data_IF_627027128918
#
_entry.id   IF_627027128918
#
_cell.length_a   1.000
_cell.length_b   1.000
_cell.length_c   1.000
_cell.angle_alpha   90.00
_cell.angle_beta   90.00
_cell.angle_gamma   90.00
#
_symmetry.space_group_name_H-M   'P 1'
#
loop_
_entity.id
_entity.type
_entity.pdbx_description
1 polymer ?
#
# COMPACT_ATOMS: atom_id res chain seq x y z
N UNK A 1 -7.25 84.15 -21.16
CA UNK A 1 -6.77 83.18 -21.86
C UNK A 1 -8.40 82.48 -22.56
N UNK A 2 -8.53 82.26 -24.11
CA UNK A 2 -9.38 82.17 -24.75
C UNK A 2 -10.17 80.75 -24.47
N UNK A 3 -11.24 80.37 -24.14
CA UNK A 3 -11.99 78.97 -24.61
C UNK A 3 -10.88 78.40 -25.84
N UNK A 4 -11.09 78.97 -26.57
CA UNK A 4 -10.60 78.27 -28.05
C UNK A 4 -8.98 77.37 -27.42
N UNK A 5 -8.06 77.99 -26.99
CA UNK A 5 -6.61 77.45 -26.31
C UNK A 5 -7.07 76.23 -25.37
N UNK A 6 -8.13 76.49 -24.64
CA UNK A 6 -8.34 75.22 -23.91
C UNK A 6 -8.82 73.81 -24.47
N UNK A 7 -9.96 74.17 -25.43
CA UNK A 7 -10.58 73.51 -26.13
C UNK A 7 -9.24 72.28 -27.16
N UNK A 8 -7.94 73.34 -27.71
CA UNK A 8 -7.12 72.86 -28.59
C UNK A 8 -6.13 72.21 -27.67
N UNK A 9 -6.27 72.24 -26.17
CA UNK A 9 -5.30 71.90 -25.35
C UNK A 9 -5.54 69.98 -24.84
N UNK A 10 -7.03 70.53 -24.78
CA UNK A 10 -7.36 69.36 -24.23
C UNK A 10 -7.65 67.98 -25.68
N UNK A 11 -7.74 68.63 -26.81
CA UNK A 11 -7.55 67.62 -28.27
C UNK A 11 -6.43 67.54 -28.42
N UNK A 12 -5.29 68.19 -28.04
CA UNK A 12 -4.26 67.75 -28.04
C UNK A 12 -3.95 66.46 -27.12
N UNK A 13 -4.23 66.55 -25.49
CA UNK A 13 -4.22 65.48 -24.57
C UNK A 13 -4.83 64.29 -25.00
N UNK A 14 -5.74 64.29 -25.58
CA UNK A 14 -6.71 62.98 -25.75
C UNK A 14 -6.35 62.40 -26.97
N UNK A 15 -5.85 63.25 -28.48
CA UNK A 15 -4.81 62.40 -29.39
C UNK A 15 -3.57 61.55 -28.76
N UNK A 16 -2.93 62.47 -27.70
CA UNK A 16 -1.69 61.94 -26.99
C UNK A 16 -2.31 60.60 -26.76
N UNK A 17 -3.24 60.46 -25.52
CA UNK A 17 -3.81 59.67 -25.19
C UNK A 17 -4.29 58.21 -25.51
N UNK A 18 -4.89 58.63 -27.07
CA UNK A 18 -5.04 58.08 -28.35
C UNK A 18 -3.62 57.15 -28.49
N UNK A 19 -2.80 57.76 -28.71
CA UNK A 19 -1.77 57.22 -29.25
C UNK A 19 -1.15 56.18 -28.14
N UNK A 20 -0.99 56.50 -26.71
CA UNK A 20 -0.96 55.86 -26.32
C UNK A 20 -1.43 54.45 -25.81
N UNK A 21 -2.57 54.45 -26.10
CA UNK A 21 -3.75 53.23 -26.02
C UNK A 21 -3.41 52.49 -26.93
N UNK A 22 -3.29 52.89 -28.43
CA UNK A 22 -2.82 51.89 -29.58
C UNK A 22 -1.87 51.36 -29.19
N UNK A 23 -0.27 52.08 -28.88
CA UNK A 23 0.59 51.57 -28.43
C UNK A 23 0.45 50.16 -27.16
N UNK A 24 -0.20 50.34 -26.50
CA UNK A 24 -0.54 49.58 -24.88
C UNK A 24 -1.19 48.53 -25.58
N UNK A 25 -1.83 48.79 -26.85
CA UNK A 25 -2.93 47.57 -27.10
C UNK A 25 -1.91 47.13 -28.22
N UNK A 26 -1.00 46.99 -28.87
CA UNK A 26 -0.38 46.62 -29.73
C UNK A 26 0.51 45.93 -28.79
N UNK A 27 1.12 46.00 -27.47
CA UNK A 27 1.99 45.37 -26.91
C UNK A 27 1.44 43.90 -26.24
N UNK A 28 0.36 44.06 -25.98
CA UNK A 28 -0.96 43.14 -25.62
C UNK A 28 -1.05 42.03 -26.94
N UNK A 29 -1.36 42.24 -27.81
CA UNK A 29 -1.41 41.81 -29.17
C UNK A 29 0.02 40.70 -29.48
N UNK A 30 1.12 41.50 -29.10
CA UNK A 30 2.45 40.95 -29.33
C UNK A 30 2.52 39.54 -28.00
N UNK A 31 1.94 39.71 -26.88
CA UNK A 31 2.42 39.10 -26.05
C UNK A 31 1.36 38.06 -25.59
N UNK A 32 0.25 38.24 -26.48
CA UNK A 32 -0.71 37.36 -27.04
C UNK A 32 -0.38 36.78 -27.85
N UNK A 33 0.28 37.09 -29.21
CA UNK A 33 0.56 35.90 -29.44
C UNK A 33 1.83 35.25 -29.46
N UNK A 34 2.61 35.75 -28.72
CA UNK A 34 3.81 34.90 -27.98
C UNK A 34 3.44 33.92 -26.76
N UNK A 35 2.43 34.01 -26.45
CA UNK A 35 1.97 33.12 -25.07
C UNK A 35 1.00 32.31 -25.08
N UNK A 36 -0.20 33.51 -25.86
CA UNK A 36 -1.62 32.75 -26.14
C UNK A 36 -1.93 31.71 -27.63
N UNK A 37 -1.22 31.56 -28.44
CA UNK A 37 -1.70 31.12 -29.79
C UNK A 37 -1.16 29.17 -28.90
N UNK A 38 -0.33 29.15 -28.13
CA UNK A 38 0.49 27.93 -27.85
C UNK A 38 2.07 27.94 -27.21
N UNK A 39 2.52 28.72 -26.81
CA UNK A 39 3.87 28.98 -26.75
C UNK A 39 4.01 28.22 -25.22
N UNK A 40 2.71 28.72 -24.57
CA UNK A 40 3.39 28.23 -22.89
C UNK A 40 3.23 26.49 -22.67
N UNK A 41 2.00 25.89 -23.81
CA UNK A 41 1.57 24.48 -23.90
C UNK A 41 2.79 24.09 -25.06
N UNK A 42 3.17 24.48 -25.75
CA UNK A 42 4.49 24.00 -26.42
C UNK A 42 6.13 23.48 -25.60
N UNK A 43 6.19 25.06 -24.29
CA UNK A 43 7.19 25.13 -23.61
C UNK A 43 6.58 23.66 -22.49
N UNK A 44 5.71 23.37 -22.19
CA UNK A 44 4.73 22.88 -20.97
C UNK A 44 5.31 21.24 -21.81
N UNK A 45 4.85 21.18 -22.95
CA UNK A 45 5.81 19.91 -23.35
C UNK A 45 6.96 19.47 -23.60
N UNK A 46 7.71 20.25 -23.93
CA UNK A 46 8.90 20.13 -24.15
C UNK A 46 9.49 19.72 -22.74
N UNK A 47 9.23 21.31 -21.41
CA UNK A 47 9.36 20.27 -20.30
C UNK A 47 9.28 18.63 -19.74
N UNK A 48 8.15 18.42 -20.22
CA UNK A 48 7.79 16.85 -19.71
C UNK A 48 8.51 15.91 -20.49
N UNK A 49 9.39 16.52 -21.83
CA UNK A 49 9.86 15.65 -22.81
C UNK A 49 11.09 15.51 -22.12
N UNK A 50 11.80 16.76 -21.72
CA UNK A 50 12.77 16.69 -20.87
C UNK A 50 13.26 16.33 -19.88
N UNK A 51 11.96 16.12 -19.18
CA UNK A 51 11.77 15.10 -17.47
C UNK A 51 11.82 13.62 -18.08
N UNK A 52 11.67 13.02 -18.66
CA UNK A 52 11.66 11.86 -19.60
C UNK A 52 12.87 11.65 -19.63
N UNK A 53 13.42 12.36 -20.92
CA UNK A 53 14.99 12.19 -20.81
C UNK A 53 16.01 12.06 -20.17
N UNK A 54 15.56 13.27 -18.67
CA UNK A 54 16.36 13.19 -17.63
C UNK A 54 16.42 12.16 -16.66
N UNK A 55 15.28 11.30 -16.61
CA UNK A 55 14.68 10.31 -16.34
C UNK A 55 15.09 8.76 -16.56
N UNK A 56 15.59 9.13 -18.08
CA UNK A 56 15.88 7.84 -19.06
C UNK A 56 17.51 7.77 -18.52
N UNK A 57 18.12 9.13 -18.82
CA UNK A 57 19.78 9.22 -18.83
C UNK A 57 19.92 8.84 -17.37
N UNK A 58 19.20 9.33 -15.78
CA UNK A 58 19.75 8.84 -14.67
C UNK A 58 19.36 7.23 -14.55
N UNK A 59 18.54 6.38 -15.10
CA UNK A 59 18.33 5.40 -15.25
C UNK A 59 19.34 4.45 -15.86
N UNK A 60 19.81 5.08 -16.78
CA UNK A 60 21.22 4.59 -17.77
C UNK A 60 22.44 4.69 -16.88
N UNK A 61 22.80 6.01 -16.18
CA UNK A 61 23.91 6.10 -15.59
C UNK A 61 23.50 5.13 -14.21
N UNK A 62 22.37 4.59 -13.72
CA UNK A 62 22.19 3.68 -12.11
C UNK A 62 22.60 2.37 -12.69
N UNK A 63 23.40 2.24 -14.01
CA UNK A 63 23.80 0.86 -14.71
C UNK A 63 22.90 -0.57 -14.52
N UNK A 64 21.44 -0.20 -14.79
CA UNK A 64 20.24 -0.92 -15.48
C UNK A 64 20.46 -1.18 -16.95
N UNK A 65 20.76 -2.68 -17.31
CA UNK A 65 20.94 -2.90 -19.24
C UNK A 65 19.66 -2.26 -20.45
N UNK A 66 20.28 -0.93 -20.48
CA UNK A 66 19.19 -0.82 -21.74
C UNK A 66 19.54 -1.25 -22.55
N UNK A 67 18.71 -2.26 -23.74
CA UNK A 67 18.83 -2.45 -25.01
C UNK A 67 18.51 -1.38 -26.06
N UNK A 68 19.26 -1.13 -27.12
CA UNK A 68 19.35 0.29 -27.68
C UNK A 68 18.36 0.04 -28.85
N UNK A 69 17.71 1.14 -28.58
CA UNK A 69 16.60 1.35 -30.20
C UNK A 69 17.43 2.83 -30.62
N UNK A 70 16.99 2.81 -31.79
CA UNK A 70 17.73 3.66 -33.23
C UNK A 70 16.64 4.85 -33.43
N UNK A 71 17.95 6.07 -33.77
CA UNK A 71 16.94 7.20 -33.16
C UNK A 71 16.51 7.48 -35.19
N UNK A 72 15.47 7.49 -35.41
CA UNK A 72 14.92 7.28 -36.67
C UNK A 72 13.41 6.88 -37.07
N UNK A 73 12.87 6.07 -35.56
CA UNK A 73 11.40 5.59 -36.03
C UNK A 73 10.73 6.51 -35.10
N UNK A 74 9.33 6.99 -35.78
CA UNK A 74 8.10 7.70 -35.22
C UNK A 74 8.23 6.89 -33.84
N UNK A 75 7.60 7.47 -32.95
CA UNK A 75 7.82 7.08 -31.80
C UNK A 75 6.77 5.78 -31.70
N UNK A 76 7.85 4.44 -31.40
CA UNK A 76 7.09 3.31 -30.90
C UNK A 76 6.67 3.17 -29.37
N UNK A 77 5.19 3.69 -29.49
CA UNK A 77 5.04 3.80 -28.33
C UNK A 77 5.42 2.85 -27.60
N UNK A 78 6.34 2.23 -26.66
CA UNK A 78 6.69 1.21 -25.92
C UNK A 78 5.08 0.14 -25.08
N UNK A 79 5.13 -1.05 -26.01
CA UNK A 79 3.98 -1.06 -25.48
C UNK A 79 3.90 -2.08 -23.33
N UNK A 80 3.11 -1.71 -22.64
CA UNK A 80 3.10 -1.83 -21.72
C UNK A 80 3.38 -3.19 -21.48
N UNK A 81 4.67 -3.86 -20.62
CA UNK A 81 4.55 -5.31 -20.22
C UNK A 81 2.88 -5.64 -19.22
N UNK A 82 2.47 -6.41 -19.59
CA UNK A 82 1.72 -7.55 -19.15
C UNK A 82 1.94 -7.91 -17.71
N UNK A 83 0.87 -7.53 -16.88
CA UNK A 83 1.51 -7.74 -15.38
C UNK A 83 1.17 -9.23 -15.56
N UNK A 84 2.72 -9.66 -14.81
CA UNK A 84 3.13 -11.12 -14.65
C UNK A 84 2.14 -12.03 -12.98
N UNK A 85 1.49 -10.78 -12.44
CA UNK A 85 0.24 -11.00 -11.38
C UNK A 85 1.00 -11.16 -9.89
N UNK A 86 2.21 -10.77 -9.81
CA UNK A 86 3.04 -10.81 -8.95
C UNK A 86 2.74 -10.04 -7.67
N UNK A 87 1.90 -10.53 -6.55
CA UNK A 87 1.44 -9.90 -5.08
C UNK A 87 2.35 -9.16 -4.54
N UNK A 88 3.17 -8.18 -4.92
CA UNK A 88 4.17 -7.14 -4.40
C UNK A 88 3.73 -5.89 -5.38
N UNK A 89 3.48 -4.84 -3.55
CA UNK A 89 2.69 -3.63 -4.33
C UNK A 89 3.30 -2.53 -4.94
N UNK A 90 4.90 -2.93 -4.83
CA UNK A 90 5.82 -2.16 -6.13
C UNK A 90 5.62 -2.33 -7.24
N UNK A 91 5.59 -3.76 -7.99
CA UNK A 91 4.89 -4.30 -9.04
C UNK A 91 3.39 -4.11 -9.68
N UNK A 92 3.02 -3.85 -8.78
CA UNK A 92 1.24 -3.33 -9.34
C UNK A 92 1.74 -1.45 -9.76
N UNK A 93 2.11 -1.09 -8.49
CA UNK A 93 2.18 0.32 -8.97
C UNK A 93 3.31 0.99 -9.69
N UNK A 94 4.44 -0.06 -10.52
CA UNK A 94 4.97 -0.02 -11.57
C UNK A 94 4.03 -0.30 -12.86
N UNK A 95 3.40 -1.36 -12.56
CA UNK A 95 2.61 -1.42 -13.79
C UNK A 95 1.48 -0.48 -14.17
N UNK A 96 0.98 0.42 -12.77
CA UNK A 96 0.19 1.07 -13.27
C UNK A 96 0.74 2.32 -13.64
N UNK A 97 2.10 2.36 -13.46
CA UNK A 97 2.84 3.49 -13.77
C UNK A 97 3.25 3.63 -15.50
N UNK A 98 3.45 2.20 -15.66
CA UNK A 98 3.70 2.20 -17.10
C UNK A 98 2.53 2.10 -18.17
N UNK A 99 1.43 2.01 -17.63
CA UNK A 99 0.24 2.12 -18.61
C UNK A 99 -0.37 3.75 -18.28
N UNK A 100 -0.30 4.27 -17.56
CA UNK A 100 -0.53 5.63 -17.48
C UNK A 100 0.48 6.46 -18.39
N UNK A 101 1.86 6.30 -17.99
CA UNK A 101 2.66 6.64 -19.12
C UNK A 101 2.44 6.17 -20.77
N UNK A 102 2.09 4.92 -20.91
CA UNK A 102 1.96 4.60 -21.99
C UNK A 102 0.25 5.49 -22.89
N UNK A 103 -0.32 5.94 -21.87
CA UNK A 103 -1.77 6.48 -22.24
C UNK A 103 -0.93 8.00 -22.75
N UNK A 104 -0.60 8.92 -21.96
CA UNK A 104 0.26 9.67 -22.22
C UNK A 104 0.93 9.95 -23.40
N UNK A 105 1.85 8.71 -23.89
CA UNK A 105 2.36 8.83 -24.85
C UNK A 105 1.70 8.70 -26.37
N UNK A 106 0.78 7.68 -25.78
CA UNK A 106 -0.54 7.10 -26.86
C UNK A 106 -1.54 8.60 -27.38
N UNK A 107 -1.69 9.27 -26.92
CA UNK A 107 -2.38 10.40 -26.39
C UNK A 107 -4.02 10.00 -26.65
N UNK A 108 -4.04 9.09 -25.64
CA UNK A 108 -5.30 8.38 -25.40
C UNK A 108 -5.96 9.35 -24.46
N UNK A 109 -7.42 10.03 -24.88
CA UNK A 109 -7.68 10.80 -23.68
C UNK A 109 -9.10 10.05 -23.51
N UNK A 110 -9.51 9.51 -23.91
CA UNK A 110 -11.26 8.75 -23.53
C UNK A 110 -10.90 7.78 -22.76
N UNK A 111 -11.46 7.73 -21.14
CA UNK A 111 -11.01 7.07 -20.67
C UNK A 111 -11.84 5.66 -20.63
N UNK A 112 -12.96 5.77 -21.15
CA UNK A 112 -13.49 4.23 -21.33
C UNK A 112 -12.54 3.74 -22.44
N UNK A 113 -11.78 4.22 -23.40
CA UNK A 113 -10.68 3.01 -24.01
C UNK A 113 -9.43 3.05 -23.32
N UNK A 114 -9.15 3.89 -22.48
CA UNK A 114 -8.16 3.95 -20.88
C UNK A 114 -8.72 2.29 -20.65
N UNK A 115 -9.57 2.30 -19.92
CA UNK A 115 -9.91 1.67 -19.05
C UNK A 115 -10.50 0.32 -20.02
N UNK A 116 -10.66 -0.09 -20.98
CA UNK A 116 -10.89 -0.97 -21.85
C UNK A 116 -9.51 -1.66 -22.17
N UNK A 117 -8.80 -0.49 -22.65
CA UNK A 117 -6.79 -1.29 -22.67
C UNK A 117 -6.42 -1.72 -21.29
N UNK A 118 -6.50 -0.83 -20.78
CA UNK A 118 -5.70 -1.72 -18.85
C UNK A 118 -6.46 -2.81 -18.41
N UNK A 119 -7.90 -2.73 -18.88
CA UNK A 119 -8.43 -4.10 -18.60
C UNK A 119 -8.03 -5.37 -19.57
N UNK A 120 -7.68 -4.92 -20.81
CA UNK A 120 -6.90 -6.24 -21.66
C UNK A 120 -5.80 -6.48 -21.12
N UNK A 121 -4.58 -5.72 -20.37
CA UNK A 121 -3.48 -5.85 -19.20
C UNK A 121 -3.75 -6.60 -18.30
N UNK A 122 -4.62 -6.11 -17.58
CA UNK A 122 -5.04 -6.66 -16.18
C UNK A 122 -6.24 -8.02 -16.08
N UNK A 123 -6.46 -8.76 -17.22
CA UNK A 123 -7.22 -9.99 -17.24
C UNK A 123 -6.30 -11.25 -16.50
N UNK A 124 -5.18 -10.66 -16.47
CA UNK A 124 -3.84 -11.30 -15.63
C UNK A 124 -4.22 -11.40 -14.14
N UNK A 125 -4.24 -9.70 -13.50
CA UNK A 125 -4.91 -9.67 -12.02
C UNK A 125 -6.22 -10.52 -12.11
N UNK A 126 -7.44 -10.56 -12.71
CA UNK A 126 -8.37 -10.90 -12.68
C UNK A 126 -8.54 -12.55 -12.57
N UNK A 127 -8.01 -13.47 -13.31
CA UNK A 127 -7.43 -14.88 -13.10
C UNK A 127 -6.50 -14.74 -12.16
N UNK A 128 -6.02 -14.74 -11.54
CA UNK A 128 -4.45 -14.68 -10.07
C UNK A 128 -5.49 -14.51 -8.62
N UNK A 129 -5.91 -13.07 -8.44
CA UNK A 129 -6.56 -12.60 -7.85
C UNK A 129 -8.29 -13.60 -7.12
N UNK A 130 -8.67 -13.84 -8.35
CA UNK A 130 -9.80 -14.57 -7.82
C UNK A 130 -10.12 -16.15 -7.93
N UNK A 131 -8.93 -16.55 -8.28
CA UNK A 131 -8.65 -18.06 -8.35
C UNK A 131 -8.16 -18.22 -6.54
N UNK A 132 -7.42 -17.03 -6.34
CA UNK A 132 -6.79 -17.25 -4.94
C UNK A 132 -7.38 -16.35 -3.79
N UNK A 133 -8.17 -15.51 -4.06
CA UNK A 133 -9.34 -14.74 -2.91
C UNK A 133 -9.74 -16.02 -2.05
N UNK A 134 -9.09 -15.49 -0.73
CA UNK A 134 -9.70 -15.92 0.32
C UNK A 134 -11.06 -16.27 0.69
N UNK A 135 -11.91 -15.14 0.01
CA UNK A 135 -13.26 -14.90 0.45
C UNK A 135 -14.05 -15.38 -0.74
N UNK A 136 -13.58 -16.14 -1.82
CA UNK A 136 -13.65 -16.94 -3.10
C UNK A 136 -13.39 -17.95 -2.88
N UNK A 137 -12.76 -18.77 -2.28
CA UNK A 137 -11.72 -19.85 -2.07
C UNK A 137 -12.79 -20.55 -0.76
N UNK A 138 -13.18 -19.83 0.24
CA UNK A 138 -13.96 -19.87 1.32
C UNK A 138 -15.86 -19.86 1.09
N UNK A 139 -16.15 -19.08 -0.04
CA UNK A 139 -17.64 -19.36 -0.48
C UNK A 139 -17.31 -20.25 -1.70
N UNK A 140 -16.66 -20.79 -1.80
CA UNK A 140 -16.35 -21.66 -3.11
C UNK A 140 -16.62 -23.34 -2.57
N UNK A 141 -16.12 -23.49 -2.23
CA UNK A 141 -15.80 -24.77 -0.59
C UNK A 141 -17.09 -24.43 -0.02
N UNK A 142 -17.57 -23.64 0.47
CA UNK A 142 -18.76 -23.98 1.10
C UNK A 142 -20.30 -24.32 0.37
N UNK A 143 -19.94 -23.35 -0.81
CA UNK A 143 -20.90 -23.97 -2.01
C UNK A 143 -20.91 -25.55 -2.54
N UNK A 144 -19.15 -26.19 -2.55
CA UNK A 144 -19.11 -27.31 -2.83
C UNK A 144 -19.20 -28.23 -1.44
N UNK A 145 -20.01 -27.90 -0.09
CA UNK A 145 -19.72 -28.78 0.85
C UNK A 145 -21.13 -29.37 0.80
N UNK A 146 -21.01 -30.38 0.79
CA UNK A 146 -22.39 -31.36 0.81
C UNK A 146 -22.44 -32.29 2.27
N UNK A 147 -23.53 -32.52 2.50
CA UNK A 147 -23.99 -33.39 3.38
C UNK A 147 -23.84 -35.06 2.97
N UNK A 148 -22.37 -35.81 2.97
CA UNK A 148 -22.22 -36.85 2.48
C UNK A 148 -22.19 -37.69 3.98
N UNK A 149 -21.92 -37.23 5.07
CA UNK A 149 -21.69 -37.88 6.14
C UNK A 149 -22.29 -37.46 7.14
N UNK A 150 -22.11 -37.83 8.85
CA UNK A 150 -23.12 -37.47 9.86
C UNK A 150 -22.60 -35.60 9.90
N UNK A 151 -24.35 -35.33 10.58
CA UNK A 151 -24.35 -33.79 10.72
C UNK A 151 -23.29 -32.88 11.54
N UNK A 152 -22.71 -33.86 12.24
CA UNK A 152 -21.21 -33.45 13.55
C UNK A 152 -20.22 -33.23 12.21
N UNK A 153 -20.08 -34.46 11.04
CA UNK A 153 -19.03 -33.91 10.25
C UNK A 153 -19.08 -32.91 9.34
N UNK A 154 -20.38 -32.61 8.60
CA UNK A 154 -20.84 -31.56 7.91
C UNK A 154 -20.69 -30.04 8.99
N UNK A 155 -20.98 -29.79 10.31
CA UNK A 155 -20.81 -28.85 10.74
C UNK A 155 -19.57 -28.66 11.35
N UNK A 156 -18.72 -29.07 11.34
CA UNK A 156 -17.08 -29.34 11.49
C UNK A 156 -16.86 -29.13 10.12
N UNK A 157 -16.80 -29.48 8.98
CA UNK A 157 -16.46 -28.74 8.28
C UNK A 157 -16.89 -27.71 7.17
N UNK A 158 -18.19 -27.32 8.14
CA UNK A 158 -19.01 -25.81 7.92
C UNK A 158 -17.95 -24.54 8.61
N UNK A 159 -17.75 -25.06 10.26
CA UNK A 159 -17.11 -24.12 10.86
C UNK A 159 -15.64 -23.92 11.16
N UNK A 160 -14.86 -25.45 10.76
CA UNK A 160 -13.10 -25.01 10.99
C UNK A 160 -12.23 -25.75 9.92
N UNK A 161 -11.28 -25.06 9.53
CA UNK A 161 -10.06 -25.87 8.91
C UNK A 161 -9.53 -26.24 10.46
N UNK A 162 -8.79 -27.21 9.89
CA UNK A 162 -7.70 -28.12 11.19
C UNK A 162 -7.15 -27.20 11.68
N UNK A 163 -6.27 -25.91 11.63
CA UNK A 163 -5.08 -25.24 12.37
C UNK A 163 -6.00 -24.20 13.27
N UNK A 164 -7.33 -23.82 13.15
CA UNK A 164 -7.85 -22.59 13.95
C UNK A 164 -8.34 -23.48 15.11
N UNK A 165 -8.36 -24.98 14.94
CA UNK A 165 -9.03 -25.62 16.22
C UNK A 165 -7.98 -25.51 17.61
N UNK A 166 -6.65 -25.94 17.13
CA UNK A 166 -5.55 -25.69 18.30
C UNK A 166 -5.73 -24.10 18.94
N UNK A 167 -5.87 -22.92 17.74
CA UNK A 167 -5.70 -21.82 18.21
C UNK A 167 -7.17 -21.58 19.06
N UNK A 168 -8.23 -22.32 19.02
CA UNK A 168 -9.09 -21.65 19.53
C UNK A 168 -9.49 -22.60 21.08
N UNK A 169 -8.53 -23.68 20.73
CA UNK A 169 -8.92 -24.20 22.05
C UNK A 169 -7.37 -23.70 23.23
N UNK A 170 -6.35 -23.39 22.62
CA UNK A 170 -5.67 -22.51 23.20
C UNK A 170 -6.32 -21.10 24.00
N UNK A 171 -7.51 -20.17 23.45
CA UNK A 171 -7.53 -18.92 23.38
C UNK A 171 -9.07 -19.70 24.30
N UNK A 172 -9.32 -20.49 24.47
CA UNK A 172 -10.37 -20.96 25.99
C UNK A 172 -9.69 -21.43 26.71
N UNK A 173 -8.14 -22.14 27.19
CA UNK A 173 -7.87 -22.48 28.41
C UNK A 173 -7.68 -20.81 29.33
N UNK A 174 -7.45 -21.52 30.64
CA UNK A 174 -7.03 -20.37 31.52
C UNK A 174 -5.46 -20.06 31.21
N UNK A 175 -4.87 -18.78 31.54
CA UNK A 175 -4.27 -18.12 31.39
C UNK A 175 -2.27 -19.49 31.47
N UNK A 176 -2.75 -19.35 33.04
CA UNK A 176 -1.42 -21.01 33.54
C UNK A 176 -1.74 -22.08 32.77
N UNK A 177 -2.78 -22.70 32.16
CA UNK A 177 -3.11 -24.14 31.78
C UNK A 177 -2.64 -23.73 30.33
N UNK A 178 -2.56 -22.96 29.81
CA UNK A 178 -1.69 -22.24 28.59
C UNK A 178 -0.28 -21.92 28.55
N UNK A 179 -0.08 -21.47 29.37
CA UNK A 179 1.50 -21.39 29.92
C UNK A 179 2.62 -22.62 29.50
N UNK A 180 1.79 -23.71 30.32
CA UNK A 180 1.82 -24.71 30.61
C UNK A 180 1.98 -26.27 29.07
N UNK A 181 0.81 -25.80 28.31
CA UNK A 181 0.87 -26.22 27.17
C UNK A 181 1.89 -26.07 25.95
N UNK A 182 2.24 -24.57 26.10
CA UNK A 182 3.44 -24.10 25.15
C UNK A 182 4.48 -24.30 25.89
N UNK A 183 4.84 -24.60 27.17
CA UNK A 183 6.19 -25.53 27.46
C UNK A 183 6.19 -26.65 26.73
N UNK A 184 5.22 -27.58 26.81
CA UNK A 184 5.10 -28.69 26.32
C UNK A 184 5.10 -28.86 24.63
N UNK A 185 5.60 -27.64 24.17
CA UNK A 185 5.85 -27.84 22.85
C UNK A 185 4.74 -28.43 21.97
N UNK A 186 3.28 -28.02 22.32
CA UNK A 186 2.24 -29.23 21.26
C UNK A 186 1.85 -28.26 20.22
N UNK A 187 2.23 -29.53 19.45
CA UNK A 187 1.53 -28.46 17.98
C UNK A 187 0.43 -28.71 17.09
N UNK A 188 -0.60 -29.96 17.55
CA UNK A 188 -1.82 -30.55 17.59
C UNK A 188 -2.65 -30.93 18.34
N UNK A 189 -4.06 -30.48 17.83
CA UNK A 189 -4.89 -30.07 18.99
C UNK A 189 -5.08 -31.48 20.05
N UNK A 190 -4.48 -32.91 19.34
CA UNK A 190 -4.59 -34.46 19.74
C UNK A 190 -3.35 -34.35 20.87
N UNK A 191 -2.23 -34.04 20.59
CA UNK A 191 -1.22 -33.85 22.03
C UNK A 191 -1.68 -32.63 23.03
N UNK A 192 -2.22 -31.46 22.60
CA UNK A 192 -2.99 -30.45 23.29
C UNK A 192 -4.10 -30.84 24.61
N UNK A 193 -4.68 -31.72 23.71
CA UNK A 193 -5.87 -32.71 24.48
C UNK A 193 -5.32 -33.89 25.32
N UNK A 194 -4.71 -34.08 25.12
CA UNK A 194 -3.45 -35.23 26.06
C UNK A 194 -2.47 -34.95 27.29
N UNK A 195 -2.10 -33.46 26.60
CA UNK A 195 -1.31 -32.39 27.62
C UNK A 195 -2.10 -32.11 28.89
N UNK A 196 -3.35 -31.86 28.48
CA UNK A 196 -4.27 -31.36 29.35
C UNK A 196 -5.03 -31.72 30.23
N UNK A 197 -5.30 -33.13 30.03
CA UNK A 197 -5.53 -34.21 31.16
C UNK A 197 -4.55 -34.29 31.86
N UNK A 198 -2.89 -34.37 31.36
CA UNK A 198 -2.35 -34.64 32.34
C UNK A 198 -2.12 -33.51 33.22
N UNK A 199 -2.38 -32.48 32.96
CA UNK A 199 -2.45 -31.12 33.76
C UNK A 199 -3.39 -30.95 35.32
N UNK A 200 -4.19 -31.86 35.73
CA UNK A 200 -4.68 -32.13 36.75
C UNK A 200 -4.13 -32.69 37.80
N UNK A 201 -2.88 -33.18 37.55
CA UNK A 201 -2.36 -34.11 39.08
C UNK A 201 -1.72 -32.78 39.62
N UNK A 202 -0.67 -31.85 38.43
CA UNK A 202 0.19 -30.74 39.18
C UNK A 202 -0.48 -29.53 39.52
N UNK A 203 -1.70 -29.53 39.66
CA UNK A 203 -2.44 -28.45 40.69
C UNK A 203 -2.29 -28.87 42.17
N UNK A 204 -2.31 -30.16 42.35
CA UNK A 204 -2.41 -30.23 43.66
C UNK A 204 -1.38 -30.65 44.60
N UNK A 205 0.23 -30.49 43.56
CA UNK A 205 1.65 -30.67 44.08
C UNK A 205 2.09 -29.28 44.80
N UNK A 206 1.03 -27.96 43.86
CA UNK A 206 1.53 -26.68 44.58
C UNK A 206 0.65 -26.19 45.88
N UNK A 207 -0.06 -27.22 46.32
CA UNK A 207 -0.66 -26.36 47.17
C UNK A 207 -0.32 -27.08 48.54
N UNK A 208 0.24 -28.63 48.31
CA UNK A 208 1.03 -29.22 49.57
C UNK A 208 2.49 -28.32 49.87
N UNK A 209 3.07 -27.49 49.62
CA UNK A 209 4.38 -27.56 49.96
C UNK A 209 3.99 -25.96 50.48
N UNK A 210 3.15 -25.74 50.74
CA UNK A 210 2.95 -24.14 51.75
C UNK A 210 1.93 -24.41 52.80
N UNK A 211 2.12 -25.45 53.77
CA UNK A 211 1.18 -25.76 54.59
C UNK A 211 1.69 -26.78 55.70
N UNK A 212 3.16 -26.66 55.36
CA UNK A 212 3.50 -27.72 56.70
C UNK A 212 5.03 -26.96 57.21
N UNK A 213 5.32 -25.60 58.10
CA UNK A 213 6.09 -25.54 58.94
C UNK A 213 5.73 -24.95 60.19
N UNK A 214 6.26 -25.93 61.19
CA UNK A 214 5.55 -25.40 62.44
C UNK A 214 6.56 -24.65 63.34
N UNK A 215 6.54 -23.91 64.39
CA UNK A 215 7.57 -23.13 64.85
C UNK A 215 7.05 -23.64 66.24
N UNK A 216 7.86 -23.71 67.14
CA UNK A 216 9.28 -23.24 67.37
C UNK A 216 9.97 -23.26 68.43
N UNK A 217 11.36 -23.03 68.74
CA UNK A 217 12.47 -23.25 69.72
C UNK A 217 13.21 -21.30 69.60
N UNK A 218 12.82 -20.93 70.77
CA UNK A 218 13.47 -19.79 71.65
C UNK A 218 14.96 -20.80 72.06
N UNK A 219 15.77 -20.04 71.82
CA UNK A 219 17.06 -20.44 72.36
C UNK A 219 17.75 -19.14 72.77
N UNK A 220 18.35 -18.97 74.08
CA UNK A 220 18.89 -17.93 74.75
C UNK A 220 20.40 -18.39 74.68
N UNK A 221 21.25 -17.49 75.49
CA UNK A 221 22.70 -17.43 75.31
C UNK A 221 23.57 -17.07 73.98
N UNK A 222 24.35 -16.34 73.79
CA UNK A 222 25.08 -15.63 74.85
C UNK A 222 26.59 -14.87 74.55
N UNK A 223 27.39 -14.46 73.72
CA UNK A 223 28.74 -14.25 73.86
C UNK A 223 29.08 -12.50 73.31
N UNK A 224 29.18 -11.90 74.32
CA UNK A 224 29.82 -11.00 74.72
C UNK A 224 31.11 -10.72 73.69
N UNK A 225 31.58 -8.94 73.39
CA UNK A 225 32.22 -8.51 72.88
C UNK A 225 33.22 -8.22 71.81
N UNK A 226 33.17 -7.25 71.02
CA UNK A 226 34.08 -6.23 71.04
C UNK A 226 34.23 -5.13 69.35
N UNK A 227 33.66 -3.95 69.83
CA UNK A 227 34.51 -3.08 69.31
C UNK A 227 35.23 -2.74 67.89
N UNK A 228 35.32 -1.84 67.32
CA UNK A 228 35.00 -0.49 66.73
C UNK A 228 34.59 0.71 65.76
N UNK A 229 34.07 1.48 66.10
CA UNK A 229 34.49 3.28 64.87
C UNK A 229 33.13 3.84 65.21
#
# INVERSE_FOLDING_TARGET
>A
MSLEVKVFGLEAEITGLSSELENCQQVIREWAGAFGGGGIADMRRDMEQMSIQIGLLQRAVSNTPVVAHDVGARLRIPEPKAYSGARDAKKVENFLFDMEQYFLAANVEDEARKVSTATMYLTAIRVQFFSENVEYNARRALRKLEHTGSMQDYVKAFFMEEKDKLFTFMEGLKPWARVELQRQWVTDLGSAMTAAECLTDFASETRRDRQTTPSPVQNKEGMSRRSLA
#
